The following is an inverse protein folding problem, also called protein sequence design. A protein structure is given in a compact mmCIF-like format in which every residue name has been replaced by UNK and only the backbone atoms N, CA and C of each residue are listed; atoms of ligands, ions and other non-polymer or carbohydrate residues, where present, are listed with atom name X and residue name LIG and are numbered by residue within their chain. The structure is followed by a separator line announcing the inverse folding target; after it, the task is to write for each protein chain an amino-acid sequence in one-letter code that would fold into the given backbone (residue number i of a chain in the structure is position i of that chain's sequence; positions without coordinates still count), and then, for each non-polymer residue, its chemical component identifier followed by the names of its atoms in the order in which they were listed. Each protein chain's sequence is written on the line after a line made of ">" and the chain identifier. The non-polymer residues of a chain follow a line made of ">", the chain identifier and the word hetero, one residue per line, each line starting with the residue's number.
data_IF_112390797185
#
_entry.id   IF_112390797185
#
_cell.length_a   1.000
_cell.length_b   1.000
_cell.length_c   1.000
_cell.angle_alpha   90.00
_cell.angle_beta   90.00
_cell.angle_gamma   90.00
#
_symmetry.space_group_name_H-M   'P 1'
#
loop_
_entity.id
_entity.type
_entity.pdbx_description
1 polymer ?
#
# COMPACT_ATOMS: atom_id res chain seq x y z
N UNK A 1 -51.12 -6.59 32.94
CA UNK A 1 -51.33 -7.33 31.83
C UNK A 1 -52.10 -8.61 32.69
N UNK A 2 -53.27 -9.34 32.32
CA UNK A 2 -53.94 -10.10 33.29
C UNK A 2 -54.44 -11.06 31.88
N UNK A 3 -54.15 -11.81 31.85
CA UNK A 3 -54.72 -12.83 30.62
C UNK A 3 -55.20 -14.14 30.75
N UNK A 4 -56.56 -14.04 30.21
CA UNK A 4 -57.50 -15.42 30.22
C UNK A 4 -57.81 -15.70 28.91
N UNK A 5 -58.47 -17.22 29.40
CA UNK A 5 -59.31 -18.12 28.15
C UNK A 5 -60.20 -17.74 28.27
N UNK A 6 -61.04 -17.36 27.01
CA UNK A 6 -62.61 -17.58 27.00
C UNK A 6 -62.78 -18.59 26.28
N UNK A 7 -64.25 -18.95 26.01
CA UNK A 7 -64.45 -20.00 25.46
C UNK A 7 -64.30 -20.53 24.09
N UNK A 8 -63.53 -21.61 24.36
CA UNK A 8 -62.68 -22.42 23.39
C UNK A 8 -63.66 -23.47 22.65
N UNK A 9 -63.33 -23.39 21.48
CA UNK A 9 -64.46 -24.46 20.80
C UNK A 9 -63.36 -25.04 19.09
N UNK A 10 -63.70 -26.51 19.00
CA UNK A 10 -63.07 -27.45 18.09
C UNK A 10 -63.97 -27.07 16.55
N UNK A 11 -63.11 -27.19 15.40
CA UNK A 11 -63.43 -26.58 14.52
C UNK A 11 -62.47 -27.44 13.39
N UNK A 12 -63.14 -28.24 12.31
CA UNK A 12 -62.14 -28.42 11.25
C UNK A 12 -60.94 -29.17 11.78
N UNK A 13 -61.20 -29.87 13.22
CA UNK A 13 -60.13 -31.11 13.87
C UNK A 13 -58.51 -30.26 14.07
N UNK A 14 -58.94 -28.78 14.41
CA UNK A 14 -58.52 -27.46 15.20
C UNK A 14 -59.53 -27.41 16.31
N UNK A 15 -58.36 -26.83 17.44
CA UNK A 15 -58.74 -26.30 18.91
C UNK A 15 -58.50 -24.84 18.70
N UNK A 16 -59.70 -23.96 18.70
CA UNK A 16 -59.79 -22.42 18.34
C UNK A 16 -59.15 -21.82 20.20
N UNK A 17 -58.69 -21.00 20.31
CA UNK A 17 -58.46 -20.31 21.58
C UNK A 17 -58.68 -19.44 21.70
N UNK A 18 -59.68 -18.66 22.37
CA UNK A 18 -59.50 -17.46 22.15
C UNK A 18 -58.97 -16.37 23.17
N UNK A 19 -57.59 -15.62 23.20
CA UNK A 19 -57.12 -15.20 24.71
C UNK A 19 -57.43 -13.14 24.53
N UNK A 20 -57.88 -13.03 25.51
CA UNK A 20 -57.97 -11.38 25.88
C UNK A 20 -57.10 -11.32 26.93
N UNK A 21 -57.07 -9.49 26.97
CA UNK A 21 -56.43 -8.87 28.16
C UNK A 21 -58.09 -8.79 28.71
N UNK A 22 -57.44 -8.23 30.30
CA UNK A 22 -58.46 -7.51 30.71
C UNK A 22 -58.35 -5.92 31.42
N UNK A 23 -56.90 -5.86 31.18
CA UNK A 23 -56.44 -4.49 30.89
C UNK A 23 -56.97 -3.68 30.04
N UNK A 24 -57.61 -2.21 30.73
CA UNK A 24 -58.39 -1.37 30.05
C UNK A 24 -57.78 -1.10 29.37
N UNK A 25 -56.12 -0.37 29.29
CA UNK A 25 -55.35 -0.14 28.68
C UNK A 25 -54.14 -0.32 27.52
N UNK A 26 -54.57 -1.39 27.99
CA UNK A 26 -53.85 -2.86 26.71
C UNK A 26 -54.86 -3.58 25.72
N UNK A 27 -55.38 -3.77 25.01
CA UNK A 27 -56.40 -4.60 24.36
C UNK A 27 -55.52 -5.50 23.63
N UNK A 28 -55.03 -6.38 24.23
CA UNK A 28 -54.70 -7.81 23.22
C UNK A 28 -55.86 -8.78 22.85
N UNK A 29 -55.87 -9.13 21.69
CA UNK A 29 -57.57 -10.07 21.78
C UNK A 29 -56.89 -11.00 20.35
N UNK A 30 -56.70 -12.13 20.40
CA UNK A 30 -56.35 -13.45 19.55
C UNK A 30 -57.18 -14.55 19.93
N UNK A 31 -57.19 -14.96 18.91
CA UNK A 31 -57.54 -16.33 18.34
C UNK A 31 -56.20 -17.46 18.49
N UNK A 32 -56.19 -18.33 19.36
CA UNK A 32 -54.93 -19.55 18.55
C UNK A 32 -55.31 -20.81 17.94
N UNK A 33 -55.15 -20.97 16.62
CA UNK A 33 -55.96 -22.12 16.09
C UNK A 33 -54.23 -23.16 16.42
N UNK A 34 -54.84 -24.13 17.33
CA UNK A 34 -54.25 -25.43 17.47
C UNK A 34 -54.51 -26.62 16.89
N UNK A 35 -53.15 -27.20 15.92
CA UNK A 35 -53.85 -28.56 15.44
C UNK A 35 -53.63 -30.09 16.51
N UNK A 36 -55.29 -30.21 16.59
CA UNK A 36 -55.47 -30.93 17.15
C UNK A 36 -56.89 -30.79 17.79
N UNK A 37 -57.36 -31.87 18.51
CA UNK A 37 -58.15 -31.70 19.82
C UNK A 37 -57.83 -31.67 21.04
N UNK A 38 -57.88 -30.37 21.81
CA UNK A 38 -57.14 -29.95 23.26
C UNK A 38 -58.43 -29.47 24.12
N UNK A 39 -59.94 -29.99 23.84
CA UNK A 39 -60.83 -29.47 24.58
C UNK A 39 -60.83 -30.27 25.56
N UNK A 40 -60.22 -31.31 25.74
CA UNK A 40 -59.69 -32.09 27.64
C UNK A 40 -59.35 -31.28 28.35
N UNK A 41 -58.12 -30.14 27.76
CA UNK A 41 -57.17 -29.35 28.49
C UNK A 41 -58.00 -28.73 29.69
N UNK A 42 -56.96 -28.09 30.95
CA UNK A 42 -57.55 -26.91 31.20
C UNK A 42 -57.50 -25.85 31.10
N UNK A 43 -58.08 -24.51 31.46
CA UNK A 43 -57.84 -23.22 30.81
C UNK A 43 -56.42 -22.58 31.34
N UNK A 44 -55.82 -22.96 32.01
CA UNK A 44 -54.21 -22.56 32.26
C UNK A 44 -53.74 -22.84 31.06
N UNK A 45 -53.60 -24.45 30.56
CA UNK A 45 -53.19 -25.23 29.56
C UNK A 45 -53.54 -24.41 28.27
N UNK A 46 -54.55 -24.26 28.08
CA UNK A 46 -55.00 -23.52 26.50
C UNK A 46 -54.41 -22.19 26.75
N UNK A 47 -54.31 -21.34 27.57
CA UNK A 47 -53.64 -20.24 27.88
C UNK A 47 -52.00 -20.46 27.72
N UNK A 48 -51.62 -21.15 28.12
CA UNK A 48 -50.33 -21.73 27.92
C UNK A 48 -50.15 -21.78 26.37
N UNK A 49 -50.77 -23.15 25.67
CA UNK A 49 -50.70 -23.01 24.08
C UNK A 49 -51.02 -22.18 23.26
N UNK A 50 -51.57 -21.42 23.72
CA UNK A 50 -52.51 -20.03 22.99
C UNK A 50 -51.63 -18.69 22.74
N UNK A 51 -50.80 -18.82 24.19
CA UNK A 51 -49.67 -17.60 24.09
C UNK A 51 -48.25 -18.41 23.66
N UNK A 52 -48.07 -19.95 23.61
CA UNK A 52 -47.00 -19.94 23.13
C UNK A 52 -47.03 -19.86 20.98
N UNK A 53 -48.68 -20.51 20.43
CA UNK A 53 -48.92 -20.14 19.44
C UNK A 53 -48.72 -18.34 19.07
N UNK A 54 -48.85 -17.89 19.65
CA UNK A 54 -49.12 -16.54 19.80
C UNK A 54 -47.32 -15.90 19.64
N UNK A 55 -46.70 -16.55 20.59
CA UNK A 55 -45.52 -15.98 20.02
C UNK A 55 -44.63 -17.02 18.92
N UNK A 56 -44.54 -18.17 18.65
CA UNK A 56 -44.27 -18.52 17.82
C UNK A 56 -44.74 -17.99 16.14
N UNK A 57 -46.05 -17.74 16.34
CA UNK A 57 -46.75 -17.11 14.87
C UNK A 57 -46.13 -15.86 14.84
N UNK A 58 -46.47 -14.37 15.09
CA UNK A 58 -46.30 -13.13 15.71
C UNK A 58 -44.92 -12.86 16.36
N UNK A 59 -44.98 -13.46 17.06
CA UNK A 59 -42.97 -12.80 17.42
C UNK A 59 -42.33 -13.00 16.96
N UNK A 60 -42.58 -14.60 16.68
CA UNK A 60 -41.21 -15.26 15.90
C UNK A 60 -40.97 -14.82 14.24
N UNK A 61 -42.37 -14.73 13.57
CA UNK A 61 -41.96 -14.02 12.04
C UNK A 61 -41.86 -12.98 12.32
N UNK A 62 -42.24 -11.96 13.25
CA UNK A 62 -41.61 -10.29 13.06
C UNK A 62 -40.03 -10.09 13.73
N UNK A 63 -39.85 -11.34 14.34
CA UNK A 63 -38.02 -11.84 14.72
C UNK A 63 -37.53 -11.74 13.46
N UNK A 64 -37.92 -12.60 13.04
CA UNK A 64 -37.18 -13.46 11.63
C UNK A 64 -37.10 -12.56 10.46
N UNK A 65 -38.51 -11.93 10.12
CA UNK A 65 -38.60 -10.91 9.27
C UNK A 65 -37.39 -9.74 9.19
N UNK A 66 -37.51 -9.21 10.77
CA UNK A 66 -36.28 -8.10 11.08
C UNK A 66 -34.92 -8.49 10.29
N UNK A 67 -34.53 -10.07 11.52
CA UNK A 67 -33.50 -10.30 11.07
C UNK A 67 -33.12 -10.58 9.68
N UNK A 68 -33.89 -11.01 8.84
CA UNK A 68 -33.54 -10.74 7.21
C UNK A 68 -33.49 -9.50 6.78
N UNK A 69 -33.70 -8.60 7.02
CA UNK A 69 -33.84 -7.16 6.39
C UNK A 69 -32.42 -6.97 7.24
N UNK A 70 -31.78 -6.72 7.84
CA UNK A 70 -30.62 -7.01 9.09
C UNK A 70 -29.15 -7.71 8.02
N UNK A 71 -29.54 -9.11 7.86
CA UNK A 71 -29.02 -9.25 6.92
C UNK A 71 -28.87 -9.17 5.46
N UNK A 72 -29.84 -8.45 5.05
CA UNK A 72 -29.76 -7.98 3.44
C UNK A 72 -29.04 -6.75 3.81
N UNK A 73 -29.26 -6.05 4.85
CA UNK A 73 -28.50 -4.86 5.06
C UNK A 73 -27.12 -5.10 4.89
N UNK A 74 -26.60 -5.93 5.77
CA UNK A 74 -25.26 -6.55 6.08
C UNK A 74 -24.76 -7.11 4.89
N UNK A 75 -25.53 -7.72 3.77
CA UNK A 75 -24.38 -8.50 2.24
C UNK A 75 -24.80 -6.89 1.33
N UNK A 76 -25.19 -5.97 1.24
CA UNK A 76 -25.13 -4.89 0.63
C UNK A 76 -23.80 -4.21 1.33
N UNK A 77 -23.79 -3.85 2.69
CA UNK A 77 -22.25 -3.68 3.24
C UNK A 77 -21.54 -4.01 2.88
N UNK A 78 -21.23 -5.87 3.08
CA UNK A 78 -20.24 -6.30 2.84
C UNK A 78 -19.78 -6.56 1.13
N UNK A 79 -20.34 -6.35 0.29
CA UNK A 79 -20.35 -6.02 -1.23
C UNK A 79 -19.75 -4.92 -1.34
N UNK A 80 -20.17 -3.73 -0.89
CA UNK A 80 -19.41 -2.55 -0.76
C UNK A 80 -18.05 -2.43 -0.49
N UNK A 81 -18.07 -3.54 0.61
CA UNK A 81 -16.52 -4.00 1.22
C UNK A 81 -15.63 -5.07 0.14
N UNK A 82 -16.20 -5.44 -0.64
CA UNK A 82 -15.38 -6.50 -1.72
C UNK A 82 -15.25 -5.60 -2.84
N UNK A 83 -16.30 -4.70 -3.31
CA UNK A 83 -15.54 -3.68 -4.21
C UNK A 83 -14.55 -2.86 -3.62
N UNK A 84 -14.57 -2.12 -2.52
CA UNK A 84 -13.17 -1.24 -2.15
C UNK A 84 -11.58 -2.25 -2.09
N UNK A 85 -11.64 -3.23 -1.52
CA UNK A 85 -11.04 -4.19 -1.43
C UNK A 85 -10.31 -4.50 -3.05
N UNK A 86 -11.25 -5.00 -3.74
CA UNK A 86 -10.92 -5.18 -5.07
C UNK A 86 -10.10 -3.84 -6.21
N UNK A 87 -10.68 -2.80 -5.73
CA UNK A 87 -9.92 -1.40 -6.54
C UNK A 87 -8.58 -0.77 -5.52
N UNK A 88 -8.63 -1.50 -3.75
CA UNK A 88 -7.05 -1.51 -3.05
C UNK A 88 -6.15 -2.25 -4.09
N UNK A 89 -6.43 -3.61 -4.14
CA UNK A 89 -5.84 -4.08 -5.01
C UNK A 89 -5.20 -4.15 -6.19
N UNK A 90 -6.01 -3.33 -7.20
CA UNK A 90 -5.76 -2.79 -8.54
C UNK A 90 -4.79 -1.71 -8.40
N UNK A 91 -5.01 -0.78 -7.01
CA UNK A 91 -4.11 0.23 -6.93
C UNK A 91 -3.16 -0.04 -6.38
N UNK A 92 -2.97 -1.03 -5.38
CA UNK A 92 -1.71 -1.75 -5.06
C UNK A 92 -0.54 -2.09 -6.09
N UNK A 93 -1.58 -2.47 -7.04
CA UNK A 93 -0.65 -3.45 -8.11
C UNK A 93 -0.04 -1.98 -9.12
N UNK A 94 -0.98 -1.34 -9.15
CA UNK A 94 -0.28 -0.35 -10.49
C UNK A 94 0.51 0.69 -9.34
N UNK A 95 0.84 0.91 -7.81
CA UNK A 95 1.55 1.35 -7.47
C UNK A 95 2.97 0.78 -7.64
N UNK A 96 3.14 -1.18 -7.23
CA UNK A 96 3.92 -2.09 -7.26
C UNK A 96 4.57 -1.61 -8.73
N UNK A 97 4.31 -1.98 -9.79
CA UNK A 97 4.40 -1.52 -11.28
C UNK A 97 5.32 -0.38 -11.40
N UNK A 98 4.73 0.95 -10.67
CA UNK A 98 5.14 2.01 -11.04
C UNK A 98 6.56 2.05 -10.25
N UNK A 99 6.39 1.50 -8.62
CA UNK A 99 7.63 1.32 -7.85
C UNK A 99 9.05 0.04 -8.81
N UNK A 100 8.60 -0.82 -9.58
CA UNK A 100 9.44 -1.54 -10.38
C UNK A 100 9.65 -1.01 -11.37
N UNK A 101 8.59 0.05 -12.24
CA UNK A 101 9.72 0.91 -12.99
C UNK A 101 10.69 1.94 -12.74
N UNK A 102 10.63 2.35 -11.25
CA UNK A 102 11.21 3.51 -10.76
C UNK A 102 12.73 3.31 -10.22
N UNK A 103 12.52 1.50 -9.57
CA UNK A 103 13.80 0.78 -9.27
C UNK A 103 14.44 0.73 -10.70
N UNK A 104 13.98 0.49 -11.98
CA UNK A 104 15.04 0.13 -13.07
C UNK A 104 15.08 1.89 -13.50
N UNK A 105 15.05 2.68 -12.34
CA UNK A 105 15.59 4.41 -13.17
C UNK A 105 17.07 3.83 -12.96
N UNK A 106 17.35 3.77 -11.26
CA UNK A 106 18.64 3.65 -10.78
C UNK A 106 18.51 2.55 -9.63
N UNK A 107 20.34 2.38 -9.78
CA UNK A 107 20.69 1.74 -8.96
C UNK A 107 21.10 2.43 -7.23
N UNK A 108 21.00 2.56 -6.06
CA UNK A 108 21.46 3.28 -5.11
C UNK A 108 23.54 2.45 -5.05
N UNK A 109 24.10 3.39 -4.60
CA UNK A 109 25.56 2.63 -4.51
C UNK A 109 25.64 2.04 -3.23
N UNK A 110 25.23 2.30 -2.22
CA UNK A 110 24.79 1.27 -0.99
C UNK A 110 24.06 -0.14 -1.66
N UNK A 111 23.70 -0.05 -2.10
CA UNK A 111 22.81 -1.36 -2.49
C UNK A 111 23.48 -2.46 -3.22
N UNK A 112 24.65 -2.23 -3.77
CA UNK A 112 25.90 -2.80 -4.57
C UNK A 112 26.47 -3.57 -3.68
N UNK A 113 26.30 -5.16 -4.05
CA UNK A 113 27.22 -5.63 -3.52
C UNK A 113 28.85 -5.62 -3.85
N UNK A 114 29.46 -5.80 -2.79
CA UNK A 114 31.11 -5.61 -3.46
C UNK A 114 31.74 -6.45 -4.83
N UNK A 115 31.21 -7.03 -5.26
CA UNK A 115 31.33 -7.74 -6.64
C UNK A 115 30.52 -7.00 -7.85
N UNK A 116 29.35 -6.50 -7.48
CA UNK A 116 28.73 -5.53 -8.32
C UNK A 116 29.94 -4.42 -8.60
N UNK A 117 30.41 -3.44 -7.37
CA UNK A 117 30.86 -2.50 -7.50
C UNK A 117 32.53 -2.85 -8.13
N UNK A 118 32.67 -4.11 -8.01
CA UNK A 118 33.83 -4.53 -9.36
C UNK A 118 33.92 -4.79 -10.33
N UNK A 119 32.78 -5.10 -10.73
CA UNK A 119 32.26 -5.24 -11.95
C UNK A 119 32.20 -3.56 -12.52
N UNK A 120 31.48 -3.04 -11.98
CA UNK A 120 31.15 -1.47 -12.50
C UNK A 120 32.43 -1.05 -12.47
N UNK A 121 33.38 -1.19 -11.91
CA UNK A 121 34.92 -0.55 -11.74
C UNK A 121 35.64 -0.94 -13.02
N UNK A 122 35.79 -2.66 -13.45
CA UNK A 122 36.26 -2.92 -14.36
C UNK A 122 36.01 -3.02 -15.70
N UNK A 123 34.58 -1.92 -16.17
CA UNK A 123 34.06 -1.55 -17.00
C UNK A 123 35.23 -0.78 -17.65
N UNK A 124 35.96 0.02 -16.46
CA UNK A 124 36.92 1.16 -17.13
C UNK A 124 38.03 1.10 -17.23
N UNK A 125 39.01 1.88 -17.74
CA UNK A 125 40.25 1.42 -18.13
C UNK A 125 41.22 2.09 -16.31
N UNK A 126 42.06 1.34 -15.96
CA UNK A 126 42.90 1.66 -14.54
C UNK A 126 43.92 3.02 -15.25
N UNK A 127 43.73 3.76 -14.37
CA UNK A 127 44.69 4.98 -14.22
C UNK A 127 46.39 4.52 -14.46
N UNK A 128 46.84 4.87 -15.80
CA UNK A 128 47.94 4.56 -15.93
C UNK A 128 48.85 6.01 -16.04
N UNK A 129 50.32 6.14 -15.59
CA UNK A 129 51.24 6.94 -15.73
C UNK A 129 51.61 7.32 -17.44
N UNK A 130 51.84 8.18 -17.77
CA UNK A 130 52.34 8.81 -19.26
C UNK A 130 51.07 8.42 -20.47
N UNK A 131 50.06 8.18 -19.84
CA UNK A 131 48.45 7.74 -20.67
C UNK A 131 48.19 9.38 -21.49
N UNK A 132 48.00 9.37 -22.48
CA UNK A 132 47.26 10.61 -23.00
C UNK A 132 45.41 10.56 -22.69
N UNK A 133 45.57 11.52 -21.69
CA UNK A 133 43.84 11.22 -21.37
C UNK A 133 43.03 12.66 -22.14
N UNK A 134 42.17 12.07 -22.86
CA UNK A 134 41.03 13.67 -23.12
C UNK A 134 39.75 13.90 -22.39
N UNK A 135 39.55 14.93 -22.26
CA UNK A 135 38.00 15.28 -21.65
C UNK A 135 37.30 14.43 -21.78
N UNK A 136 36.33 14.21 -20.45
CA UNK A 136 35.09 13.13 -20.83
C UNK A 136 35.57 11.80 -20.38
N UNK A 137 37.16 11.49 -20.92
CA UNK A 137 37.03 10.11 -20.34
C UNK A 137 36.98 9.72 -18.83
N UNK A 138 36.65 8.35 -18.75
CA UNK A 138 36.68 8.20 -17.22
C UNK A 138 37.75 6.74 -16.79
N UNK A 139 38.06 7.03 -15.64
CA UNK A 139 39.48 6.00 -15.82
C UNK A 139 39.07 5.52 -13.65
N UNK A 140 39.35 4.32 -13.51
CA UNK A 140 39.44 3.65 -12.53
C UNK A 140 40.74 4.09 -11.75
N UNK A 141 40.78 4.31 -10.15
CA UNK A 141 42.02 4.65 -9.56
C UNK A 141 41.77 4.28 -7.83
N UNK A 142 42.57 3.15 -7.91
CA UNK A 142 42.01 3.10 -6.11
C UNK A 142 40.36 2.34 -5.82
N UNK A 143 39.91 1.88 -7.05
CA UNK A 143 38.56 1.22 -6.86
C UNK A 143 37.43 2.34 -7.12
N UNK A 144 37.60 3.98 -6.86
CA UNK A 144 37.29 4.77 -7.19
C UNK A 144 37.02 5.12 -9.09
N UNK A 145 35.96 5.94 -9.53
CA UNK A 145 36.10 6.67 -11.04
C UNK A 145 36.34 7.48 -11.09
N UNK A 146 37.05 8.28 -11.65
CA UNK A 146 37.69 9.65 -11.77
C UNK A 146 36.82 10.16 -13.49
N UNK A 147 36.84 10.79 -13.78
CA UNK A 147 36.10 12.05 -15.25
C UNK A 147 37.52 12.38 -15.53
N UNK A 148 37.73 12.90 -16.26
CA UNK A 148 39.08 13.64 -16.92
C UNK A 148 38.36 15.17 -17.02
N UNK A 149 38.36 16.28 -16.40
CA UNK A 149 38.12 17.61 -16.61
C UNK A 149 38.97 17.91 -17.46
N UNK A 150 40.46 18.00 -18.07
CA UNK A 150 41.01 18.49 -19.08
C UNK A 150 42.02 17.30 -19.40
N UNK A 151 41.93 17.36 -21.06
CA UNK A 151 42.76 16.29 -21.52
C UNK A 151 44.32 17.14 -21.37
N UNK A 152 45.56 15.47 -21.06
CA UNK A 152 46.53 16.16 -20.58
C UNK A 152 47.15 14.48 -20.47
N UNK A 153 48.22 14.65 -20.87
CA UNK A 153 49.55 13.10 -20.48
C UNK A 153 49.32 13.15 -18.95
N UNK A 154 49.15 12.22 -18.18
CA UNK A 154 48.87 11.82 -16.92
C UNK A 154 50.68 11.74 -16.33
N UNK A 155 50.89 12.25 -15.46
CA UNK A 155 51.87 12.23 -14.33
C UNK A 155 52.18 11.35 -12.98
N UNK A 156 53.26 11.02 -12.54
CA UNK A 156 53.15 10.14 -11.06
C UNK A 156 52.37 11.34 -9.64
N UNK A 157 52.69 12.14 -10.17
CA UNK A 157 52.44 13.14 -9.08
C UNK A 157 51.05 13.29 -9.33
N UNK A 158 50.24 13.44 -10.44
CA UNK A 158 48.68 13.67 -10.92
C UNK A 158 47.99 12.73 -10.71
N UNK A 159 48.11 12.41 -8.98
CA UNK A 159 47.06 11.23 -9.19
C UNK A 159 45.35 11.74 -9.11
N UNK A 160 44.83 10.95 -9.74
CA UNK A 160 43.00 11.58 -9.41
C UNK A 160 42.52 12.16 -8.37
N UNK A 161 42.96 11.41 -7.40
CA UNK A 161 42.41 11.46 -6.29
C UNK A 161 42.56 13.03 -5.65
N UNK A 162 44.34 13.35 -6.04
CA UNK A 162 44.72 14.79 -5.19
C UNK A 162 44.61 15.97 -6.30
N UNK A 163 44.39 16.01 -7.82
CA UNK A 163 44.22 16.48 -8.85
C UNK A 163 42.93 16.87 -9.49
N UNK A 164 42.22 17.83 -8.53
CA UNK A 164 40.87 17.81 -8.65
C UNK A 164 40.80 18.91 -9.98
N UNK A 165 41.76 19.87 -10.69
CA UNK A 165 42.14 20.69 -11.81
C UNK A 165 42.28 19.64 -12.79
N UNK A 166 42.27 18.29 -12.78
CA UNK A 166 42.40 17.45 -13.89
C UNK A 166 41.50 16.39 -13.91
N UNK A 167 41.04 16.14 -12.67
CA UNK A 167 40.19 14.85 -12.87
C UNK A 167 39.07 15.52 -11.28
N UNK A 168 37.83 15.16 -11.57
CA UNK A 168 36.53 14.95 -10.65
C UNK A 168 35.89 13.69 -10.49
N UNK A 169 35.17 13.37 -9.56
CA UNK A 169 34.81 12.08 -8.91
C UNK A 169 33.49 11.58 -10.15
N UNK A 170 33.60 10.47 -10.55
CA UNK A 170 32.47 10.22 -11.61
C UNK A 170 31.47 9.79 -11.07
N UNK A 171 30.29 10.59 -10.60
CA UNK A 171 29.18 10.06 -9.79
C UNK A 171 28.34 9.19 -10.75
N UNK A 172 28.29 9.16 -11.79
CA UNK A 172 27.58 8.41 -12.85
C UNK A 172 27.63 7.13 -13.44
N UNK A 173 28.14 6.00 -12.65
CA UNK A 173 28.38 4.82 -13.10
C UNK A 173 27.49 3.83 -13.34
N UNK A 174 27.19 3.05 -14.44
CA UNK A 174 26.06 2.42 -14.89
C UNK A 174 26.29 0.66 -14.53
N UNK A 175 25.14 0.01 -14.33
CA UNK A 175 25.13 -1.46 -14.02
C UNK A 175 24.38 -1.57 -15.25
N UNK A 176 24.49 -3.29 -15.55
CA UNK A 176 23.35 -3.84 -16.23
C UNK A 176 23.08 -5.13 -15.37
N UNK A 177 21.51 -5.08 -15.15
CA UNK A 177 20.66 -5.74 -14.47
C UNK A 177 20.56 -6.89 -14.80
N UNK A 178 20.39 -8.19 -13.71
CA UNK A 178 20.35 -9.13 -14.14
C UNK A 178 19.32 -9.66 -15.22
N UNK A 179 18.69 -8.48 -15.71
CA UNK A 179 18.02 -8.47 -17.06
C UNK A 179 17.94 -7.83 -18.30
N UNK A 180 19.29 -7.82 -17.83
CA UNK A 180 19.82 -7.34 -19.25
C UNK A 180 19.75 -5.54 -19.14
N UNK A 181 19.46 -4.72 -18.67
CA UNK A 181 18.72 -3.54 -18.71
C UNK A 181 20.33 -2.76 -18.06
N UNK A 182 20.71 -1.62 -18.82
CA UNK A 182 21.95 -1.05 -17.96
C UNK A 182 20.81 0.29 -17.39
N UNK A 183 21.56 0.90 -16.30
CA UNK A 183 20.42 1.84 -15.37
C UNK A 183 21.68 2.65 -14.48
N UNK A 184 21.40 3.26 -14.68
CA UNK A 184 22.41 4.34 -13.64
C UNK A 184 22.36 3.84 -11.99
N UNK A 185 23.96 4.21 -11.70
CA UNK A 185 24.46 4.07 -10.26
C UNK A 185 24.43 5.49 -9.52
N UNK A 186 23.46 5.79 -8.46
CA UNK A 186 23.62 7.00 -7.92
C UNK A 186 24.43 7.10 -6.74
N UNK A 187 25.15 7.57 -6.31
CA UNK A 187 26.36 7.80 -5.62
C UNK A 187 25.63 9.07 -4.32
N UNK A 188 26.42 8.67 -3.18
CA UNK A 188 26.16 9.97 -2.16
C UNK A 188 26.53 11.04 -2.84
N UNK A 189 25.63 12.31 -1.91
CA UNK A 189 26.47 13.66 -2.41
C UNK A 189 27.37 14.05 -1.89
N UNK A 190 28.62 14.39 -3.04
CA UNK A 190 29.49 15.12 -2.29
C UNK A 190 29.72 16.49 -2.84
N UNK A 191 29.86 17.17 -2.07
CA UNK A 191 30.13 18.90 -2.14
C UNK A 191 31.11 19.32 -2.87
N UNK A 192 30.47 19.93 -4.29
CA UNK A 192 31.64 20.42 -5.13
C UNK A 192 32.35 21.42 -4.16
N UNK A 193 33.33 21.44 -5.09
CA UNK A 193 34.54 22.29 -4.70
C UNK A 193 35.19 23.64 -5.90
N UNK A 194 34.19 23.36 -6.64
CA UNK A 194 33.51 24.73 -7.90
C UNK A 194 33.33 24.22 -9.09
N UNK A 195 32.48 25.53 -10.22
CA UNK A 195 32.31 25.04 -11.26
C UNK A 195 32.79 23.34 -12.24
N UNK A 196 34.00 22.86 -11.95
CA UNK A 196 34.07 22.11 -12.45
C UNK A 196 33.89 20.54 -12.20
N UNK A 197 33.00 20.46 -10.97
CA UNK A 197 32.62 19.18 -10.04
C UNK A 197 31.29 19.48 -9.42
N UNK A 198 30.82 20.43 -10.64
CA UNK A 198 29.16 20.72 -9.98
C UNK A 198 28.49 20.04 -10.86
N UNK A 199 27.17 19.55 -10.23
CA UNK A 199 25.93 18.89 -10.30
C UNK A 199 25.60 19.45 -11.88
N UNK A 200 25.35 18.53 -13.39
CA UNK A 200 24.42 19.48 -14.33
C UNK A 200 22.66 18.99 -14.05
N UNK A 201 22.15 19.58 -14.74
CA UNK A 201 20.42 19.82 -14.51
C UNK A 201 20.48 17.65 -14.73
N UNK A 202 19.75 16.99 -14.15
CA UNK A 202 19.51 16.25 -13.93
C UNK A 202 19.83 15.04 -13.64
N UNK A 203 21.69 14.99 -12.84
CA UNK A 203 22.07 14.57 -12.33
C UNK A 203 21.30 14.05 -11.09
N UNK A 204 21.81 12.86 -10.66
CA UNK A 204 21.44 12.25 -9.39
C UNK A 204 22.16 12.04 -8.16
N UNK A 205 21.71 12.21 -6.85
CA UNK A 205 22.36 11.87 -5.59
C UNK A 205 21.77 11.56 -4.61
N UNK A 206 22.75 10.16 -3.61
CA UNK A 206 21.50 10.20 -2.56
C UNK A 206 22.21 11.40 -1.69
N UNK A 207 21.19 11.49 -0.60
CA UNK A 207 21.49 12.44 0.34
C UNK A 207 20.25 12.42 1.48
N UNK A 208 21.22 11.88 2.74
CA UNK A 208 19.90 11.69 3.82
C UNK A 208 19.18 10.43 3.65
N UNK A 209 19.65 9.53 2.60
CA UNK A 209 18.35 8.58 2.54
C UNK A 209 17.63 8.40 1.44
N UNK A 210 16.79 9.97 1.00
CA UNK A 210 16.71 9.78 -0.13
C UNK A 210 17.16 10.34 -1.52
N UNK A 211 16.74 9.91 -2.84
CA UNK A 211 17.04 10.43 -4.25
C UNK A 211 16.71 11.69 -4.28
N UNK A 212 17.89 12.71 -4.76
CA UNK A 212 17.77 14.00 -5.03
C UNK A 212 18.08 14.00 -6.48
N UNK A 213 17.36 14.25 -7.44
CA UNK A 213 17.94 14.68 -9.14
C UNK A 213 18.32 16.65 -9.15
N UNK A 214 18.94 17.24 -9.53
CA UNK A 214 19.34 18.65 -9.78
C UNK A 214 18.77 19.04 -10.74
N UNK A 215 17.99 20.07 -10.37
CA UNK A 215 17.10 20.88 -11.17
C UNK A 215 17.28 22.10 -11.95
N UNK A 216 19.03 22.10 -11.58
CA UNK A 216 19.62 23.28 -12.63
C UNK A 216 21.25 22.63 -12.73
N UNK A 217 21.29 23.55 -13.81
CA UNK A 217 22.70 22.91 -14.27
C UNK A 217 23.89 23.96 -13.10
N UNK A 218 24.97 23.49 -13.57
CA UNK A 218 26.41 24.06 -12.67
C UNK A 218 25.97 24.25 -10.84
N UNK A 219 25.09 23.30 -10.59
CA UNK A 219 24.79 22.94 -9.11
C UNK A 219 25.53 22.37 -7.90
N UNK A 220 26.46 23.69 -7.20
CA UNK A 220 27.34 23.50 -6.23
C UNK A 220 27.13 23.44 -4.86
N UNK A 221 25.42 23.03 -4.57
CA UNK A 221 24.82 22.90 -3.61
C UNK A 221 24.12 21.82 -3.18
N UNK A 222 24.18 21.28 -1.47
CA UNK A 222 23.48 20.54 -1.07
C UNK A 222 21.94 20.75 -1.22
N UNK A 223 21.06 19.67 -1.05
CA UNK A 223 19.83 19.51 -1.24
C UNK A 223 19.13 20.20 0.02
N UNK A 224 19.76 20.52 1.69
CA UNK A 224 19.85 21.13 2.63
C UNK A 224 19.70 22.17 2.38
N UNK A 225 21.00 23.09 1.68
CA UNK A 225 21.60 24.20 1.76
C UNK A 225 21.06 25.16 0.59
N UNK A 226 20.62 24.75 -0.36
CA UNK A 226 19.21 25.17 -1.71
C UNK A 226 18.81 24.04 -1.99
N UNK A 227 17.16 23.72 -1.61
CA UNK A 227 16.14 22.90 -1.98
C UNK A 227 15.93 23.44 -3.13
N UNK A 228 15.75 24.48 -3.66
CA UNK A 228 15.05 24.98 -4.86
C UNK A 228 15.87 24.47 -5.90
N UNK A 229 17.36 23.76 -5.81
CA UNK A 229 18.10 23.46 -6.50
C UNK A 229 18.14 22.18 -7.07
N UNK A 230 16.92 21.19 -6.09
CA UNK A 230 17.12 19.76 -6.08
C UNK A 230 14.93 19.51 -6.95
N UNK A 231 15.39 18.24 -7.11
CA UNK A 231 13.94 17.95 -7.17
C UNK A 231 13.89 16.24 -6.46
N UNK A 232 13.11 15.80 -5.10
CA UNK A 232 12.68 14.81 -4.77
C UNK A 232 12.69 13.59 -5.59
N UNK A 233 13.00 12.86 -5.87
CA UNK A 233 12.78 11.90 -6.83
C UNK A 233 11.77 10.71 -6.23
N UNK A 234 12.13 10.23 -4.99
CA UNK A 234 10.82 9.47 -4.10
C UNK A 234 10.79 8.51 -4.87
#
# INVERSE_FOLDING_TARGET
>A
MALETFTAYLANDKTHVVVRDTDPDLNVNFTAVLDGDFMSKSKSELLQLGLAWFTGKYVQEYSNQKTVEEVATIKDAVKKTEDIVARMEIKSTELDNKMIAFQRLFVTAVELTDEQKTEIVAQYPDYGVGVTYQTGQVVAYEGTLYEVVQGHTSQADWKPSETASLYKLFLKPTITTADGEVVDVVNEFVQPTGAHDAYQKGDRVTFEGKVYASAIDNNVYSPTAYPAGWTLVE
#
